data_IF_161149207988
#
_entry.id   IF_161149207988
#
_cell.length_a   1.000
_cell.length_b   1.000
_cell.length_c   1.000
_cell.angle_alpha   90.00
_cell.angle_beta   90.00
_cell.angle_gamma   90.00
#
_symmetry.space_group_name_H-M   'P 1'
#
loop_
_entity.id
_entity.type
_entity.pdbx_description
1 polymer ?
#
# COMPACT_ATOMS: atom_id res chain seq x y z
N UNK A 1 -0.17 -1.73 -33.00
CA UNK A 1 -0.52 -2.33 -34.20
C UNK A 1 -1.76 -2.78 -34.11
N UNK A 2 -2.56 -2.89 -35.25
CA UNK A 2 -4.01 -3.55 -35.73
C UNK A 2 -4.26 -4.51 -36.32
N UNK A 3 -5.46 -4.90 -36.15
CA UNK A 3 -5.72 -6.50 -37.32
C UNK A 3 -5.69 -6.67 -38.61
N UNK A 4 -5.43 -5.00 -39.37
CA UNK A 4 -5.01 -5.18 -40.19
C UNK A 4 -3.45 -4.57 -40.75
N UNK A 5 -2.88 -4.70 -41.92
CA UNK A 5 -1.43 -4.05 -42.29
C UNK A 5 -1.94 -2.80 -42.48
N UNK A 6 -1.51 -1.59 -41.42
CA UNK A 6 -1.59 -0.02 -41.96
C UNK A 6 -0.14 0.16 -42.72
N UNK A 7 -0.29 1.08 -44.08
CA UNK A 7 0.51 1.32 -44.52
C UNK A 7 1.24 2.62 -43.84
N UNK A 8 0.67 3.46 -43.10
CA UNK A 8 0.93 4.42 -42.06
C UNK A 8 2.33 3.36 -41.01
N UNK A 9 2.41 2.53 -40.73
CA UNK A 9 3.15 2.07 -40.13
C UNK A 9 4.83 2.04 -41.08
N UNK A 10 4.82 2.40 -41.93
CA UNK A 10 6.12 3.05 -42.99
C UNK A 10 6.39 4.73 -42.81
N UNK A 11 5.24 5.22 -42.36
CA UNK A 11 5.88 6.55 -41.57
C UNK A 11 6.19 7.16 -40.37
N UNK A 12 6.68 5.76 -39.62
CA UNK A 12 7.26 5.54 -38.39
C UNK A 12 8.43 4.43 -38.55
N UNK A 13 9.06 4.62 -37.36
CA UNK A 13 10.02 3.39 -36.91
C UNK A 13 9.55 2.27 -36.38
N UNK A 14 8.75 1.54 -36.95
CA UNK A 14 7.93 0.13 -36.14
C UNK A 14 9.06 -0.50 -34.96
N UNK A 15 10.35 -0.71 -35.69
CA UNK A 15 11.09 -1.61 -35.05
C UNK A 15 12.12 -0.37 -33.22
N UNK A 16 12.06 0.80 -33.41
CA UNK A 16 11.73 1.66 -32.26
C UNK A 16 10.57 1.60 -31.48
N UNK A 17 9.21 1.35 -31.70
CA UNK A 17 7.99 2.31 -31.41
C UNK A 17 6.90 0.64 -31.00
N UNK A 18 7.90 -0.85 -31.52
CA UNK A 18 6.68 -1.79 -31.07
C UNK A 18 6.82 -2.08 -29.50
N UNK A 19 5.89 -2.28 -28.77
CA UNK A 19 6.03 -3.92 -27.82
C UNK A 19 6.40 -5.03 -28.43
N UNK A 20 7.23 -5.42 -27.88
CA UNK A 20 7.47 -7.33 -28.35
C UNK A 20 7.18 -8.28 -27.58
N UNK A 21 6.35 -9.26 -26.94
CA UNK A 21 6.88 -10.66 -26.60
C UNK A 21 8.24 -10.80 -26.90
N UNK A 22 8.98 -11.21 -25.80
CA UNK A 22 10.13 -12.20 -25.78
C UNK A 22 10.07 -13.27 -24.96
N UNK A 23 9.19 -13.70 -24.46
CA UNK A 23 9.58 -14.95 -23.42
C UNK A 23 8.24 -15.30 -23.08
N UNK A 24 7.89 -16.49 -22.41
CA UNK A 24 6.73 -17.17 -22.20
C UNK A 24 7.02 -18.45 -21.42
N UNK A 25 6.60 -18.10 -19.73
CA UNK A 25 6.76 -19.63 -19.17
C UNK A 25 5.32 -20.12 -18.94
N UNK A 26 5.06 -21.27 -18.82
CA UNK A 26 3.99 -21.91 -18.15
C UNK A 26 4.11 -21.57 -17.39
N UNK A 27 2.58 -21.38 -16.26
CA UNK A 27 2.38 -21.26 -15.04
C UNK A 27 2.71 -22.73 -14.16
N UNK A 28 3.75 -22.63 -13.01
CA UNK A 28 3.73 -24.17 -12.51
C UNK A 28 2.37 -24.35 -11.84
N UNK A 29 2.05 -25.37 -11.84
CA UNK A 29 0.84 -26.39 -11.33
C UNK A 29 -0.57 -26.03 -12.15
N UNK A 30 -0.60 -24.80 -12.83
CA UNK A 30 -1.39 -24.80 -13.79
C UNK A 30 -1.70 -25.26 -15.18
N UNK A 31 -2.82 -25.77 -16.09
CA UNK A 31 -2.87 -26.61 -16.84
C UNK A 31 -2.88 -25.98 -18.45
N UNK A 32 -3.01 -24.55 -18.04
CA UNK A 32 -3.28 -23.64 -19.19
C UNK A 32 -3.01 -22.17 -19.31
N UNK A 33 -2.68 -21.85 -17.91
CA UNK A 33 -2.06 -20.10 -18.16
C UNK A 33 -0.64 -19.72 -18.46
N UNK A 34 -0.93 -18.63 -18.84
CA UNK A 34 1.01 -18.54 -19.12
C UNK A 34 1.52 -17.03 -18.58
N UNK A 35 2.92 -16.95 -18.32
CA UNK A 35 3.46 -15.57 -17.65
C UNK A 35 4.37 -15.05 -19.23
N UNK A 36 3.58 -14.06 -19.94
CA UNK A 36 4.22 -13.78 -21.14
C UNK A 36 4.95 -12.20 -20.99
N UNK A 37 5.82 -12.05 -21.59
CA UNK A 37 6.81 -11.04 -20.71
C UNK A 37 7.12 -10.25 -22.03
N UNK A 38 6.77 -8.99 -21.80
CA UNK A 38 6.57 -7.65 -22.44
C UNK A 38 7.17 -6.20 -22.56
N UNK A 39 8.33 -5.69 -22.80
CA UNK A 39 8.53 -5.11 -22.83
C UNK A 39 7.78 -3.76 -23.46
N UNK A 40 8.15 -2.43 -23.33
CA UNK A 40 7.66 -1.36 -23.72
C UNK A 40 8.73 -0.32 -24.09
N UNK A 41 9.41 0.28 -25.25
CA UNK A 41 9.95 1.49 -25.18
C UNK A 41 9.58 2.70 -24.33
N UNK A 42 10.73 3.29 -23.81
CA UNK A 42 10.33 4.60 -22.84
C UNK A 42 9.23 5.33 -23.91
N UNK A 43 9.65 6.14 -24.92
CA UNK A 43 9.00 6.80 -25.62
C UNK A 43 7.47 7.05 -25.73
N UNK A 44 6.95 5.41 -25.61
CA UNK A 44 5.30 5.32 -25.43
C UNK A 44 4.98 5.96 -24.07
N UNK A 45 5.66 5.57 -23.06
CA UNK A 45 4.73 6.41 -22.09
C UNK A 45 5.14 8.27 -22.53
N UNK A 46 3.84 8.71 -21.50
CA UNK A 46 3.50 10.02 -21.45
C UNK A 46 4.34 10.06 -19.81
N UNK A 47 5.10 11.27 -19.61
CA UNK A 47 5.58 11.38 -18.53
C UNK A 47 4.28 11.98 -17.39
N UNK A 48 3.64 11.43 -16.70
CA UNK A 48 2.75 11.56 -15.46
C UNK A 48 1.60 11.20 -15.59
N UNK A 49 0.88 10.86 -16.31
CA UNK A 49 -0.79 11.24 -16.72
C UNK A 49 -1.37 9.63 -17.11
N UNK A 50 -2.33 9.16 -15.88
CA UNK A 50 -3.47 8.29 -16.50
C UNK A 50 -4.87 8.27 -15.37
N UNK A 51 -6.11 8.47 -15.91
CA UNK A 51 -7.41 8.74 -15.55
C UNK A 51 -8.63 7.60 -15.50
N UNK A 52 -9.65 7.42 -14.73
CA UNK A 52 -10.55 8.13 -13.38
C UNK A 52 -11.50 6.83 -13.23
N UNK A 53 -11.91 6.65 -12.32
CA UNK A 53 -13.22 7.53 -11.12
C UNK A 53 -13.53 5.99 -9.94
N UNK A 54 -13.93 6.36 -8.94
CA UNK A 54 -14.97 7.31 -7.82
C UNK A 54 -14.79 6.82 -6.47
N UNK A 55 -15.11 7.44 -5.30
CA UNK A 55 -14.58 6.98 -3.90
C UNK A 55 -15.28 7.94 -2.79
N UNK A 56 -15.33 6.91 -1.56
CA UNK A 56 -15.39 8.16 -0.17
C UNK A 56 -15.21 7.27 0.92
N UNK A 57 -14.70 8.39 1.94
CA UNK A 57 -14.43 7.71 3.72
C UNK A 57 -13.33 7.91 4.16
N UNK A 58 -12.24 8.62 4.50
CA UNK A 58 -12.13 8.79 5.88
C UNK A 58 -11.24 9.37 6.35
N UNK A 59 -11.73 10.17 7.68
CA UNK A 59 -10.22 10.39 8.95
C UNK A 59 -9.26 11.84 8.80
N UNK A 60 -8.91 12.23 7.51
CA UNK A 60 -8.36 13.50 7.34
C UNK A 60 -8.14 14.25 5.98
N UNK A 61 -8.06 15.85 6.34
CA UNK A 61 -8.44 16.55 5.49
C UNK A 61 -8.43 15.98 3.93
N UNK A 62 -9.41 15.72 3.33
CA UNK A 62 -9.26 14.98 2.72
C UNK A 62 -9.72 15.48 1.41
N UNK A 63 -8.65 15.48 0.40
CA UNK A 63 -8.47 16.03 -0.96
C UNK A 63 -9.51 15.66 -2.17
N UNK A 64 -9.34 14.68 -2.54
CA UNK A 64 -10.31 13.39 -2.95
C UNK A 64 -11.80 14.20 -3.49
N UNK A 65 -11.91 14.96 -4.60
CA UNK A 65 -13.14 15.45 -4.78
C UNK A 65 -13.65 15.68 -6.77
N UNK A 66 -14.82 15.44 -7.33
CA UNK A 66 -15.44 15.10 -8.30
C UNK A 66 -14.98 16.12 -9.70
N UNK A 67 -13.76 17.38 -9.21
CA UNK A 67 -13.01 17.43 -10.00
C UNK A 67 -11.46 18.38 -9.63
N UNK A 68 -10.70 18.54 -10.59
CA UNK A 68 -9.36 18.66 -10.00
C UNK A 68 -9.30 20.58 -9.44
N UNK A 69 -10.64 21.52 -9.74
CA UNK A 69 -9.93 22.74 -9.22
C UNK A 69 -10.10 22.70 -7.57
N UNK A 70 -11.76 21.79 -7.09
CA UNK A 70 -12.09 21.63 -5.94
C UNK A 70 -11.23 21.04 -4.88
N UNK A 71 -10.23 19.90 -5.35
CA UNK A 71 -9.29 18.78 -5.23
C UNK A 71 -7.92 20.22 -5.00
N UNK A 72 -7.92 20.91 -5.51
CA UNK A 72 -6.34 21.68 -5.31
C UNK A 72 -6.92 22.72 -4.18
N UNK A 73 -8.66 23.30 -4.47
CA UNK A 73 -8.86 24.12 -3.47
C UNK A 73 -9.01 23.64 -1.93
N UNK A 74 -9.37 22.23 -1.74
CA UNK A 74 -8.83 21.81 -0.76
C UNK A 74 -7.84 21.70 -0.01
N UNK A 75 -6.99 21.14 -0.76
CA UNK A 75 -5.19 21.17 -0.68
C UNK A 75 -5.04 22.51 -0.17
N UNK A 76 -5.26 24.14 -1.00
CA UNK A 76 -5.09 24.67 -0.39
C UNK A 76 -5.43 25.63 0.81
N UNK A 77 -6.51 25.07 1.34
CA UNK A 77 -7.35 25.10 2.43
C UNK A 77 -6.70 24.64 3.61
N UNK A 78 -6.39 23.34 3.24
CA UNK A 78 -5.30 22.46 4.24
C UNK A 78 -3.90 23.41 4.67
N UNK A 79 -3.58 23.73 3.72
CA UNK A 79 -1.82 24.80 3.39
C UNK A 79 -2.07 25.83 4.42
N UNK A 80 -3.83 26.48 4.28
CA UNK A 80 -4.02 27.82 5.01
C UNK A 80 -4.15 27.78 6.16
N UNK A 81 -4.85 26.03 6.57
CA UNK A 81 -4.77 25.51 8.07
C UNK A 81 -3.77 25.55 8.57
N UNK A 82 -1.88 25.36 8.13
CA UNK A 82 -1.26 24.90 8.37
C UNK A 82 -1.18 23.55 8.97
N UNK A 83 -2.29 22.69 8.28
CA UNK A 83 -1.95 21.29 8.90
C UNK A 83 -0.40 20.20 7.98
N UNK A 84 0.00 19.41 8.42
CA UNK A 84 0.73 18.66 8.05
C UNK A 84 0.44 18.02 6.99
N UNK A 85 -0.49 17.39 6.59
CA UNK A 85 -0.89 16.12 5.68
C UNK A 85 -2.63 16.82 5.58
N UNK A 86 -2.65 16.45 4.11
CA UNK A 86 -3.93 15.59 3.16
C UNK A 86 -3.87 14.58 2.98
N UNK A 87 -4.89 13.44 2.20
CA UNK A 87 -5.41 13.03 1.53
C UNK A 87 -5.59 12.59 0.45
N UNK A 88 -5.50 11.80 -0.24
CA UNK A 88 -6.27 11.33 -1.68
C UNK A 88 -6.12 9.56 -2.12
N UNK A 89 -7.34 9.75 -3.09
CA UNK A 89 -7.41 8.16 -3.98
C UNK A 89 -7.02 8.35 -4.87
N UNK A 90 -5.94 7.44 -5.30
CA UNK A 90 -5.11 7.79 -6.32
C UNK A 90 -5.83 7.23 -7.66
N UNK A 91 -6.39 5.82 -7.35
CA UNK A 91 -6.97 5.13 -8.81
C UNK A 91 -8.32 5.93 -8.76
N UNK A 92 -8.84 6.62 -8.05
CA UNK A 92 -10.62 7.38 -8.06
C UNK A 92 -10.82 8.69 -7.78
N UNK A 93 -9.59 9.30 -7.98
CA UNK A 93 -9.18 10.75 -8.66
C UNK A 93 -8.76 10.64 -10.24
N UNK A 94 -8.22 9.14 -9.86
CA UNK A 94 -7.02 8.64 -11.15
C UNK A 94 -5.96 9.86 -11.03
N UNK A 95 -4.70 8.89 -11.36
CA UNK A 95 -3.13 9.62 -11.64
C UNK A 95 -3.04 10.88 -11.82
N UNK A 96 -3.88 11.18 -13.03
CA UNK A 96 -3.20 12.40 -13.41
C UNK A 96 -3.73 13.12 -12.48
N UNK A 97 -4.85 13.32 -11.72
CA UNK A 97 -5.58 14.35 -10.83
C UNK A 97 -4.01 13.62 -9.53
N UNK A 98 -4.13 12.92 -9.26
CA UNK A 98 -2.79 12.19 -8.06
C UNK A 98 -1.49 13.18 -8.23
N UNK A 99 -1.02 12.67 -9.42
CA UNK A 99 0.41 13.53 -9.89
C UNK A 99 0.37 14.74 -9.65
N UNK A 100 -0.62 15.62 -10.44
CA UNK A 100 -0.99 16.88 -9.96
C UNK A 100 -1.06 17.71 -8.33
N UNK A 101 -1.94 16.95 -7.88
CA UNK A 101 -1.84 17.10 -6.43
C UNK A 101 -0.16 16.88 -5.40
N UNK A 102 0.04 15.42 -6.03
CA UNK A 102 1.86 15.31 -5.32
C UNK A 102 2.86 16.53 -6.03
N UNK A 103 2.81 17.13 -6.73
CA UNK A 103 3.55 18.49 -6.96
C UNK A 103 3.08 19.25 -6.43
N UNK A 104 1.60 19.60 -6.45
CA UNK A 104 0.98 20.51 -5.72
C UNK A 104 1.55 20.59 -4.21
N UNK A 105 1.29 19.47 -3.43
CA UNK A 105 1.80 19.16 -1.95
C UNK A 105 3.41 18.96 -2.12
N UNK A 106 4.25 18.42 -2.79
CA UNK A 106 5.45 19.31 -3.19
C UNK A 106 5.60 20.64 -2.93
N UNK A 107 5.40 21.19 -3.77
CA UNK A 107 5.64 22.74 -4.02
C UNK A 107 4.80 24.17 -2.45
N UNK A 108 4.18 22.84 -1.64
CA UNK A 108 3.51 24.03 -1.03
C UNK A 108 3.72 22.97 0.73
N UNK A 109 4.15 21.65 0.82
CA UNK A 109 5.12 21.35 1.89
C UNK A 109 4.01 20.49 3.22
N UNK A 110 3.47 20.10 1.53
CA UNK A 110 1.84 19.12 2.80
C UNK A 110 2.54 17.40 2.43
N UNK A 111 2.11 16.74 3.22
CA UNK A 111 2.32 15.38 3.46
C UNK A 111 1.01 14.54 2.67
N UNK A 112 1.36 13.76 1.58
CA UNK A 112 0.30 13.04 0.93
C UNK A 112 0.14 12.00 1.35
N UNK A 113 -0.90 11.48 2.27
CA UNK A 113 -1.37 10.34 2.21
C UNK A 113 -2.21 9.30 1.20
N UNK A 114 -1.78 8.48 0.38
CA UNK A 114 -2.72 7.75 -0.30
C UNK A 114 -3.60 6.45 0.23
N UNK A 115 -4.70 6.61 -0.24
CA UNK A 115 -5.59 5.65 -0.15
C UNK A 115 -5.64 4.88 -0.95
N UNK A 116 -5.85 3.32 -1.22
CA UNK A 116 -5.92 2.53 -2.37
C UNK A 116 -7.59 2.30 -2.59
N UNK A 117 -8.65 3.29 -2.81
CA UNK A 117 -9.83 2.70 -2.83
C UNK A 117 -10.05 2.11 -4.37
N UNK A 118 -10.99 1.08 -4.62
CA UNK A 118 -10.98 0.40 -5.53
C UNK A 118 -10.02 -0.48 -6.13
N UNK A 119 -9.28 -0.57 -5.62
CA UNK A 119 -7.67 -1.47 -5.92
C UNK A 119 -8.56 -2.84 -5.97
N UNK A 120 -8.92 -3.56 -5.28
CA UNK A 120 -9.66 -4.89 -4.95
C UNK A 120 -10.70 -5.19 -5.75
N UNK A 121 -11.04 -4.27 -6.72
CA UNK A 121 -11.91 -4.62 -8.06
C UNK A 121 -11.01 -5.19 -9.33
N UNK A 122 -9.28 -4.45 -9.59
CA UNK A 122 -8.52 -4.44 -10.22
C UNK A 122 -7.25 -6.45 -9.77
N UNK A 123 -7.02 -5.71 -8.34
CA UNK A 123 -5.59 -6.65 -8.39
C UNK A 123 -6.13 -8.22 -7.33
N UNK A 124 -7.48 -8.61 -6.98
CA UNK A 124 -7.71 -9.36 -6.17
C UNK A 124 -8.11 -10.68 -6.79
N UNK A 125 -8.00 -10.71 -8.35
CA UNK A 125 -8.20 -12.21 -8.52
C UNK A 125 -6.68 -12.53 -9.46
N UNK A 126 -6.39 -14.22 -9.31
CA UNK A 126 -4.78 -14.45 -9.53
C UNK A 126 -5.04 -14.51 -10.71
N UNK A 127 -6.03 -15.06 -11.41
CA UNK A 127 -6.30 -15.26 -12.97
C UNK A 127 -6.79 -13.73 -14.24
N UNK A 128 -7.29 -13.18 -13.77
CA UNK A 128 -7.39 -11.72 -14.01
C UNK A 128 -7.20 -10.06 -13.79
N UNK A 129 -6.76 -9.31 -14.26
CA UNK A 129 -6.70 -8.16 -13.45
C UNK A 129 -5.19 -7.43 -13.73
N UNK A 130 -5.11 -6.43 -12.87
CA UNK A 130 -3.39 -6.17 -12.29
C UNK A 130 -3.04 -5.95 -10.95
N UNK A 131 -2.23 -6.91 -11.10
CA UNK A 131 -1.99 -7.48 -9.68
C UNK A 131 -1.43 -5.93 -8.15
N UNK A 132 -1.17 -5.78 -7.09
CA UNK A 132 -1.55 -4.68 -6.30
C UNK A 132 -0.07 -4.10 -6.37
N UNK A 133 1.16 -4.85 -6.82
CA UNK A 133 2.58 -4.76 -6.77
C UNK A 133 2.82 -3.90 -7.96
N UNK A 134 2.47 -3.53 -9.50
CA UNK A 134 1.95 -2.78 -10.32
C UNK A 134 1.44 -1.46 -10.17
N UNK A 135 0.31 -0.86 -9.31
CA UNK A 135 0.06 -0.26 -8.97
C UNK A 135 0.63 0.25 -7.63
N UNK A 136 1.35 -0.16 -6.74
CA UNK A 136 2.07 0.23 -6.01
C UNK A 136 3.50 1.38 -6.50
N UNK A 137 4.35 0.65 -7.38
CA UNK A 137 4.98 1.06 -8.50
C UNK A 137 4.57 2.20 -9.27
N UNK A 138 3.01 2.07 -9.81
CA UNK A 138 2.76 3.45 -10.78
C UNK A 138 2.25 4.28 -9.08
N UNK A 139 2.11 3.99 -8.27
CA UNK A 139 2.06 5.14 -7.00
C UNK A 139 3.22 5.93 -6.94
N UNK A 140 3.88 5.25 -6.31
CA UNK A 140 5.74 5.68 -6.24
C UNK A 140 6.15 6.59 -7.28
N UNK A 141 5.57 6.34 -9.00
CA UNK A 141 5.98 7.30 -9.75
C UNK A 141 5.31 8.42 -10.07
N UNK A 142 3.69 8.01 -9.29
CA UNK A 142 3.20 9.36 -9.61
C UNK A 142 2.85 10.85 -8.68
N UNK A 143 3.61 9.67 -7.51
CA UNK A 143 3.70 10.30 -5.91
C UNK A 143 3.14 10.55 -4.42
N UNK A 144 3.24 10.37 -3.71
CA UNK A 144 2.65 10.47 -2.47
C UNK A 144 3.69 9.00 -1.28
N UNK A 145 3.71 10.07 0.11
CA UNK A 145 4.44 9.97 1.12
C UNK A 145 3.86 8.75 1.68
N UNK A 146 2.45 8.78 1.53
CA UNK A 146 2.41 7.28 2.13
C UNK A 146 0.96 6.38 1.14
N UNK A 147 1.28 4.85 1.79
CA UNK A 147 -0.09 4.22 1.03
C UNK A 147 -0.47 3.16 1.44
N UNK A 148 -1.97 2.38 1.18
CA UNK A 148 -2.34 1.15 1.67
C UNK A 148 -1.94 0.10 1.60
N UNK A 149 -1.00 -0.30 2.46
CA UNK A 149 -0.36 -1.62 2.17
C UNK A 149 -1.21 -2.87 1.95
N UNK A 150 -1.97 -2.91 3.18
CA UNK A 150 -2.96 -4.01 3.80
C UNK A 150 -1.98 -4.57 5.09
N UNK A 151 -2.45 -5.86 5.60
CA UNK A 151 -2.51 -5.55 6.82
C UNK A 151 -1.68 -7.62 7.22
N UNK A 152 -1.95 -8.45 6.30
CA UNK A 152 -1.77 -9.71 6.51
C UNK A 152 -2.62 -10.64 7.46
N UNK A 153 -2.92 -9.70 8.65
CA UNK A 153 -3.39 -10.80 9.72
C UNK A 153 -4.91 -9.98 10.19
N UNK A 154 -5.02 -8.63 9.02
CA UNK A 154 -6.58 -7.94 9.80
C UNK A 154 -7.65 -8.61 8.62
N UNK A 155 -9.02 -7.77 8.70
CA UNK A 155 -9.71 -8.28 7.97
C UNK A 155 -10.08 -8.18 6.29
N UNK A 156 -8.83 -7.67 5.63
CA UNK A 156 -8.59 -7.77 4.32
C UNK A 156 -7.60 -8.73 3.65
N UNK A 157 -8.05 -9.19 2.39
CA UNK A 157 -6.51 -10.33 2.10
C UNK A 157 -5.39 -9.65 1.86
N UNK A 158 -4.15 -10.34 2.44
CA UNK A 158 -2.88 -9.70 2.05
C UNK A 158 -2.24 -11.56 2.12
N UNK A 159 -1.71 -12.15 1.25
CA UNK A 159 -0.34 -12.80 1.57
C UNK A 159 0.60 -12.43 2.22
N UNK A 160 1.66 -12.83 2.68
CA UNK A 160 2.94 -12.81 3.27
C UNK A 160 3.68 -12.50 2.88
N UNK A 161 4.05 -13.26 1.96
CA UNK A 161 5.33 -13.20 1.16
C UNK A 161 4.65 -11.95 -0.35
N UNK A 162 4.03 -12.09 -0.83
CA UNK A 162 3.34 -10.93 -1.28
C UNK A 162 3.64 -9.67 -1.11
N UNK A 163 2.67 -9.55 0.56
CA UNK A 163 2.76 -8.14 0.90
C UNK A 163 4.31 -7.57 1.47
N UNK A 164 5.10 -8.61 1.59
CA UNK A 164 6.70 -8.11 2.03
C UNK A 164 7.20 -7.81 0.70
N UNK A 165 7.25 -8.43 -0.34
CA UNK A 165 7.29 -7.90 -1.64
C UNK A 165 7.64 -6.92 -2.58
N UNK A 166 6.13 -6.28 -2.23
CA UNK A 166 5.66 -5.21 -2.65
C UNK A 166 5.47 -3.57 -1.69
N UNK A 167 6.22 -4.54 -0.01
CA UNK A 167 6.52 -3.57 0.76
C UNK A 167 7.93 -3.07 0.24
N UNK A 168 8.83 -4.38 0.06
CA UNK A 168 10.34 -4.08 -0.17
C UNK A 168 10.26 -2.58 -1.51
N UNK A 169 9.28 -2.81 -2.94
CA UNK A 169 9.48 -1.97 -3.67
C UNK A 169 9.12 -0.33 -3.55
N UNK A 170 8.21 -0.50 -2.41
CA UNK A 170 7.55 0.83 -1.94
C UNK A 170 8.46 1.56 -1.32
N UNK A 171 9.47 1.14 -0.65
CA UNK A 171 10.44 1.68 0.66
C UNK A 171 11.90 1.87 -0.09
N UNK A 172 11.98 0.82 -1.06
CA UNK A 172 13.80 0.63 -1.17
C UNK A 172 14.25 1.51 -2.94
N UNK A 173 15.29 1.18 -2.48
CA UNK A 173 15.92 2.02 -3.54
C UNK A 173 16.35 1.17 -5.09
N UNK A 174 16.84 -0.30 -4.36
CA UNK A 174 17.20 -1.28 -5.08
C UNK A 174 16.51 -2.82 -4.69
N UNK A 175 15.75 -3.77 -5.74
CA UNK A 175 15.22 -4.86 -5.32
C UNK A 175 15.33 -5.61 -6.07
N UNK A 176 16.10 -7.26 -5.80
CA UNK A 176 16.41 -8.28 -6.94
C UNK A 176 15.23 -9.13 -7.06
N UNK A 177 15.05 -9.85 -8.26
CA UNK A 177 14.05 -10.78 -8.68
C UNK A 177 14.49 -11.94 -7.89
N UNK A 178 13.28 -11.67 -6.85
CA UNK A 178 12.51 -12.65 -5.87
C UNK A 178 11.47 -13.08 -6.10
N UNK A 179 11.11 -14.71 -7.12
CA UNK A 179 9.97 -15.18 -7.45
C UNK A 179 9.19 -15.55 -6.37
N UNK A 180 9.54 -15.82 -4.89
CA UNK A 180 9.02 -16.22 -4.06
C UNK A 180 8.52 -15.17 -2.97
N UNK A 181 8.51 -14.05 -3.99
CA UNK A 181 7.89 -13.00 -2.93
C UNK A 181 6.87 -12.29 -4.57
N UNK A 182 6.94 -12.66 -5.37
CA UNK A 182 6.28 -12.45 -6.93
C UNK A 182 7.13 -11.34 -7.20
N UNK A 183 8.30 -10.64 -7.30
CA UNK A 183 8.91 -9.86 -7.60
C UNK A 183 9.79 -10.65 -9.28
N UNK A 184 8.90 -10.55 -10.50
CA UNK A 184 9.23 -11.05 -11.36
C UNK A 184 10.79 -10.29 -12.26
N UNK A 185 10.89 -9.01 -12.00
CA UNK A 185 12.15 -8.49 -12.74
C UNK A 185 12.78 -7.85 -11.06
N UNK A 186 14.32 -7.16 -11.41
CA UNK A 186 14.83 -6.88 -10.93
C UNK A 186 14.52 -5.22 -10.83
N UNK A 187 14.01 -4.47 -9.60
CA UNK A 187 13.93 -2.89 -10.12
C UNK A 187 15.02 -2.23 -9.32
N UNK A 188 15.21 -1.00 -10.20
CA UNK A 188 16.21 0.10 -9.76
C UNK A 188 15.12 0.98 -9.58
N UNK A 189 15.22 2.35 -8.59
CA UNK A 189 14.62 3.33 -8.57
C UNK A 189 15.43 4.49 -9.21
N UNK A 190 17.27 4.40 -8.62
CA UNK A 190 17.92 5.54 -9.11
C UNK A 190 17.13 7.07 -7.90
N UNK A 191 17.56 6.58 -6.57
CA UNK A 191 17.33 7.37 -5.68
C UNK A 191 15.91 8.18 -5.78
N UNK A 192 14.52 7.49 -6.43
CA UNK A 192 13.12 7.98 -6.24
C UNK A 192 12.67 7.90 -4.89
N UNK A 193 12.58 8.48 -3.99
CA UNK A 193 11.79 8.51 -2.90
C UNK A 193 10.96 7.03 -2.50
N UNK A 194 11.42 6.55 -1.20
CA UNK A 194 10.38 5.46 -0.64
C UNK A 194 9.34 6.12 0.06
N UNK A 195 7.88 4.97 -0.75
CA UNK A 195 6.61 5.40 0.66
C UNK A 195 5.99 4.61 1.33
N UNK A 196 6.42 5.32 2.80
CA UNK A 196 5.67 4.49 3.58
C UNK A 196 4.26 3.59 3.61
N UNK A 197 4.93 2.69 3.83
CA UNK A 197 3.40 1.24 3.69
C UNK A 197 2.44 1.41 4.86
N UNK A 198 1.40 1.62 4.95
CA UNK A 198 0.16 1.58 5.67
C UNK A 198 -0.68 0.21 5.85
N UNK A 199 -0.35 -0.14 6.85
CA UNK A 199 -1.19 -1.19 7.58
C UNK A 199 -2.36 -0.62 8.35
N UNK A 200 -3.82 -1.21 7.79
CA UNK A 200 -5.02 -0.56 7.97
C UNK A 200 -6.00 -1.88 7.63
N UNK A 201 -6.68 -1.62 8.59
CA UNK A 201 -8.29 -2.74 8.51
C UNK A 201 -8.35 -4.06 8.91
N UNK A 202 -9.10 -3.22 10.32
CA UNK A 202 -9.33 -4.73 11.16
C UNK A 202 -8.40 -5.04 12.40
N UNK A 203 -7.12 -4.51 12.85
CA UNK A 203 -6.16 -5.00 13.50
C UNK A 203 -6.40 -3.81 14.78
N UNK A 204 -5.87 -4.11 16.34
CA UNK A 204 -6.31 -4.40 17.12
C UNK A 204 -4.48 -4.58 18.09
N UNK A 205 -4.46 -4.32 19.49
CA UNK A 205 -3.48 -4.70 19.45
C UNK A 205 -2.97 -5.72 19.64
N UNK A 206 -3.43 -7.06 20.21
CA UNK A 206 -3.04 -8.63 19.71
C UNK A 206 -2.24 -8.49 18.48
N UNK A 207 -2.79 -7.42 17.35
CA UNK A 207 -1.67 -7.86 16.13
C UNK A 207 -0.48 -7.20 16.11
N UNK A 208 -0.06 -6.28 16.90
CA UNK A 208 1.29 -5.44 16.96
C UNK A 208 2.56 -6.21 16.84
N UNK A 209 2.70 -7.14 17.40
CA UNK A 209 4.13 -7.93 17.40
C UNK A 209 4.21 -8.00 15.85
N UNK A 210 2.82 -8.65 15.21
CA UNK A 210 3.41 -9.37 13.54
C UNK A 210 3.38 -7.89 13.48
N UNK A 211 3.07 -7.06 13.66
CA UNK A 211 2.73 -5.82 12.54
C UNK A 211 4.05 -5.32 12.66
N UNK A 212 4.99 -5.18 13.82
CA UNK A 212 5.75 -4.77 13.32
C UNK A 212 7.30 -5.61 13.32
N UNK A 213 6.91 -6.78 13.19
CA UNK A 213 7.96 -7.96 12.57
C UNK A 213 7.57 -7.78 10.75
N UNK A 214 6.36 -7.70 10.50
CA UNK A 214 6.02 -7.46 8.94
C UNK A 214 6.81 -5.68 8.51
N UNK A 215 6.29 -5.05 8.83
CA UNK A 215 6.29 -3.90 8.47
C UNK A 215 7.58 -2.99 8.84
N UNK A 216 7.88 -3.30 10.39
CA UNK A 216 8.95 -2.44 10.61
C UNK A 216 8.74 -1.20 11.07
N UNK A 217 10.11 0.09 11.28
CA UNK A 217 9.82 0.94 11.89
C UNK A 217 9.23 1.84 10.41
N UNK A 218 9.96 1.64 9.46
CA UNK A 218 9.13 2.43 8.33
C UNK A 218 8.21 2.19 7.74
N UNK A 219 7.01 2.54 8.44
CA UNK A 219 5.60 2.07 8.57
C UNK A 219 4.60 3.00 9.21
N UNK A 220 3.43 2.26 8.88
CA UNK A 220 1.80 3.20 9.89
C UNK A 220 1.01 2.28 9.83
N UNK A 221 0.69 2.36 11.11
CA UNK A 221 -0.24 1.30 11.73
C UNK A 221 -1.72 2.12 12.09
N UNK A 222 -2.56 1.92 11.33
CA UNK A 222 -3.93 2.54 11.27
C UNK A 222 -5.07 1.49 12.36
N UNK A 223 -5.25 1.93 13.93
CA UNK A 223 -5.89 1.43 14.29
C UNK A 223 -7.17 2.33 14.53
N UNK A 224 -8.12 1.89 13.33
CA UNK A 224 -9.45 2.89 13.07
C UNK A 224 -10.42 2.11 14.43
N UNK A 225 -11.22 0.70 14.47
CA UNK A 225 -11.84 0.04 14.93
C UNK A 225 -11.33 0.00 16.55
N UNK A 226 -9.91 -0.43 16.38
CA UNK A 226 -8.62 -0.69 17.41
C UNK A 226 -8.51 -0.10 18.45
N UNK A 227 -9.09 1.62 17.84
CA UNK A 227 -9.22 2.57 18.99
C UNK A 227 -10.37 3.28 19.33
N UNK A 228 -11.84 3.76 18.69
CA UNK A 228 -12.78 3.94 18.67
C UNK A 228 -13.65 2.72 19.51
N UNK A 229 -13.33 1.42 18.81
CA UNK A 229 -13.99 0.30 19.94
C UNK A 229 -13.73 0.30 21.20
N UNK A 230 -13.00 0.66 21.75
CA UNK A 230 -12.12 0.63 22.98
C UNK A 230 -13.09 1.08 24.17
N UNK A 231 -13.43 0.21 25.41
CA UNK A 231 -14.21 -0.01 26.02
C UNK A 231 -14.60 1.69 26.77
N UNK A 232 -13.02 1.87 27.11
CA UNK A 232 -12.87 3.25 28.00
C UNK A 232 -12.83 4.72 26.99
N UNK A 233 -13.09 4.35 25.77
CA UNK A 233 -13.35 5.90 24.60
C UNK A 233 -11.98 5.72 24.21
N UNK A 234 -11.87 6.97 23.48
CA UNK A 234 -10.78 6.88 22.25
C UNK A 234 -9.65 7.52 22.74
N UNK A 235 -9.36 8.21 23.79
CA UNK A 235 -8.40 8.38 24.38
C UNK A 235 -7.46 7.16 24.67
N UNK A 236 -8.20 6.41 25.72
CA UNK A 236 -7.89 4.96 26.74
C UNK A 236 -7.19 4.15 25.04
N UNK A 237 -8.14 4.06 24.07
CA UNK A 237 -7.84 3.49 22.89
C UNK A 237 -6.36 3.40 21.93
N UNK A 238 -6.22 4.65 22.22
CA UNK A 238 -4.76 5.91 21.49
C UNK A 238 -4.01 4.97 22.41
N UNK A 239 -3.67 5.48 23.88
CA UNK A 239 -2.94 4.85 24.73
C UNK A 239 -2.87 3.34 24.95
N UNK A 240 -3.83 3.13 24.53
CA UNK A 240 -3.58 1.22 24.37
C UNK A 240 -2.92 0.57 23.44
N UNK A 241 -2.77 1.08 22.53
CA UNK A 241 -2.32 0.93 20.63
C UNK A 241 -0.81 1.65 21.39
N UNK A 242 -0.56 2.46 21.73
CA UNK A 242 1.02 3.25 21.41
C UNK A 242 1.83 2.36 22.46
N UNK A 243 1.39 2.16 23.80
CA UNK A 243 2.10 1.10 24.51
C UNK A 243 2.21 -0.29 23.80
N UNK A 244 1.35 -0.76 23.39
CA UNK A 244 1.22 -2.36 22.82
C UNK A 244 2.67 -1.72 21.54
N UNK A 245 2.39 -0.59 20.49
CA UNK A 245 3.63 -0.60 19.74
C UNK A 245 5.33 -0.54 20.40
N UNK A 246 5.16 0.26 21.30
CA UNK A 246 6.25 0.61 22.02
C UNK A 246 6.78 -0.61 23.31
N UNK A 247 6.20 -1.30 23.44
CA UNK A 247 6.42 -2.71 24.16
C UNK A 247 7.09 -3.65 22.79
N UNK A 248 6.31 -3.66 22.11
CA UNK A 248 6.85 -4.16 21.09
C UNK A 248 8.16 -3.83 20.31
N UNK A 249 8.30 -2.17 20.09
CA UNK A 249 9.77 -2.27 19.54
C UNK A 249 10.88 -2.16 20.90
N UNK A 250 10.48 -2.00 21.79
CA UNK A 250 11.50 -2.22 22.65
C UNK A 250 12.03 -3.77 22.76
N UNK A 251 11.36 -4.56 23.17
CA UNK A 251 11.52 -5.41 23.14
C UNK A 251 12.41 -6.68 21.72
N UNK A 252 11.83 -5.91 20.70
CA UNK A 252 12.72 -6.21 19.48
C UNK A 252 13.97 -5.88 19.62
N UNK A 253 14.27 -4.64 19.87
CA UNK A 253 15.55 -4.06 20.02
C UNK A 253 16.52 -4.71 21.01
N UNK A 254 15.95 -5.41 22.36
CA UNK A 254 16.08 -6.33 23.52
C UNK A 254 16.53 -7.69 22.42
N UNK A 255 16.66 -7.54 21.65
CA UNK A 255 16.36 -9.53 20.89
C UNK A 255 15.12 -10.23 20.72
N UNK A 256 14.20 -9.88 21.34
CA UNK A 256 13.22 -11.00 21.21
C UNK A 256 12.54 -11.15 19.96
N UNK A 257 12.22 -12.13 19.82
CA UNK A 257 11.81 -12.52 18.50
C UNK A 257 10.08 -12.55 18.43
N UNK A 258 10.07 -11.46 18.24
CA UNK A 258 8.56 -11.09 18.64
C UNK A 258 7.53 -12.15 17.44
N UNK A 259 7.56 -12.79 16.92
CA UNK A 259 7.09 -13.91 15.93
C UNK A 259 6.84 -15.40 16.92
N UNK A 260 7.51 -15.72 17.74
CA UNK A 260 7.17 -16.54 19.07
C UNK A 260 7.02 -15.72 20.28
N UNK A 261 7.73 -14.64 20.79
CA UNK A 261 7.19 -14.63 22.18
C UNK A 261 6.42 -13.05 21.95
N UNK A 262 6.20 -12.52 21.14
CA UNK A 262 5.30 -11.26 21.22
C UNK A 262 3.64 -11.39 22.10
N UNK A 263 3.46 -12.28 22.07
CA UNK A 263 1.91 -12.95 22.62
C UNK A 263 2.04 -12.25 24.30
N UNK A 264 3.52 -12.28 24.77
CA UNK A 264 3.89 -12.67 25.78
C UNK A 264 4.69 -11.03 26.04
N UNK A 265 4.75 -10.59 25.39
CA UNK A 265 5.14 -8.88 25.33
C UNK A 265 4.21 -8.20 25.62
N UNK A 266 2.78 -8.23 25.13
CA UNK A 266 1.65 -7.42 25.27
C UNK A 266 1.41 -8.18 26.74
N UNK A 267 1.37 -9.51 27.21
CA UNK A 267 0.87 -9.32 28.18
C UNK A 267 1.77 -9.06 29.47
N UNK A 268 3.00 -8.73 29.42
CA UNK A 268 4.07 -8.38 30.22
C UNK A 268 3.44 -6.79 30.06
N UNK A 269 3.57 -6.22 29.64
CA UNK A 269 2.81 -4.56 28.98
C UNK A 269 1.20 -4.57 29.90
N UNK A 270 0.18 -5.28 29.89
CA UNK A 270 -1.09 -5.44 30.40
C UNK A 270 -0.32 -5.29 31.82
N UNK A 271 0.48 -5.36 32.44
CA UNK A 271 0.92 -5.65 34.22
C UNK A 271 0.82 -4.33 34.45
N UNK A 272 1.15 -3.21 33.48
CA UNK A 272 1.28 -1.69 34.09
C UNK A 272 0.90 -0.64 33.03
N UNK A 273 -0.22 -1.03 32.14
CA UNK A 273 -1.00 -0.15 31.39
C UNK A 273 -2.44 -1.20 31.62
N UNK A 274 -3.34 -0.68 32.48
CA UNK A 274 -4.85 -0.69 32.37
C UNK A 274 -5.77 -0.32 31.24
N UNK A 275 -5.33 0.58 30.33
CA UNK A 275 -5.78 0.62 28.75
C UNK A 275 -5.65 -0.61 27.82
N UNK A 276 -4.02 -1.29 28.23
CA UNK A 276 -3.68 -2.21 27.19
C UNK A 276 -4.15 -3.24 27.70
N UNK A 277 -4.59 -4.01 28.92
CA UNK A 277 -5.24 -5.00 29.61
C UNK A 277 -6.85 -4.40 29.32
N UNK A 278 -7.24 -3.66 29.47
CA UNK A 278 -9.06 -3.69 28.86
C UNK A 278 -8.48 -3.98 27.38
N UNK A 279 -8.06 -3.53 26.27
CA UNK A 279 -7.93 -3.57 25.00
C UNK A 279 -8.05 -5.24 24.92
N UNK A 280 -6.79 -5.78 25.13
CA UNK A 280 -6.46 -6.51 25.08
C UNK A 280 -7.63 -7.95 25.54
N UNK A 281 -8.17 -7.90 26.60
CA UNK A 281 -9.56 -8.67 27.03
C UNK A 281 -10.92 -8.26 26.18
N UNK A 282 -10.87 -7.43 25.57
CA UNK A 282 -11.79 -7.06 24.61
C UNK A 282 -11.72 -7.79 23.08
N UNK A 283 -10.57 -7.78 22.79
CA UNK A 283 -10.20 -8.32 21.00
C UNK A 283 -9.24 -9.80 20.95
N UNK A 284 -9.07 -10.50 21.95
CA UNK A 284 -8.17 -11.61 22.48
C UNK A 284 -8.90 -12.89 21.44
N UNK A 285 -9.89 -12.87 21.28
CA UNK A 285 -10.93 -13.98 20.49
C UNK A 285 -10.82 -13.52 18.77
N UNK A 286 -10.19 -12.50 18.50
CA UNK A 286 -10.98 -11.50 17.42
C UNK A 286 -9.70 -12.00 16.28
N UNK A 287 -10.15 -12.94 15.25
CA UNK A 287 -8.62 -13.55 14.24
C UNK A 287 -9.56 -13.45 13.13
N UNK A 288 -9.07 -13.44 11.97
CA UNK A 288 -9.30 -13.01 10.35
C UNK A 288 -8.69 -14.08 10.12
N UNK A 289 -9.03 -15.49 10.25
CA UNK A 289 -8.53 -16.97 9.64
C UNK A 289 -9.15 -17.33 8.47
N UNK A 290 -8.93 -16.88 6.82
CA UNK A 290 -9.58 -17.29 6.03
C UNK A 290 -8.77 -17.69 4.97
N UNK A 291 -8.98 -18.32 3.66
CA UNK A 291 -8.71 -18.99 2.31
C UNK A 291 -7.77 -17.76 1.72
N UNK A 292 -6.82 -17.30 0.98
CA UNK A 292 -6.52 -15.78 0.32
C UNK A 292 -6.49 -16.36 -1.26
N UNK A 293 -7.32 -15.97 -2.39
CA UNK A 293 -7.32 -15.52 -3.46
C UNK A 293 -6.04 -15.68 -4.33
N UNK A 294 -5.36 -14.11 -4.19
CA UNK A 294 -4.58 -13.75 -4.66
C UNK A 294 -3.15 -14.35 -4.05
N UNK A 295 -2.82 -15.55 -4.74
CA UNK A 295 -1.48 -16.20 -4.12
C UNK A 295 -0.55 -16.44 -5.12
N UNK A 296 1.12 -16.74 -4.61
CA UNK A 296 2.33 -16.86 -5.92
C UNK A 296 1.65 -17.80 -7.15
#
# INVERSE_FOLDING_TARGET
GTWTTGWTDGLTNLDRYKGRCFDIDPVPGEENPYIAYVPYPLDLLEEGSVTNMFTAIVGIVYATAGTCEEMLKRAACARELGVPIVMHDYLTGGFTANTSLAFYCRDNGLLLHIHRAMHAVIDRQKNHGIHFRVLAKALRMSGGDHIHSGTVVGKLEGDRQVTLGFVDLLRDDYIEKDRSRGIYFTQDWVSLPGVFPVASGGIHVWHMPALTEIFGDDSILQFGGGTLGHPWGNAPGAVANRVALEACVQARNEGCDLARQGNEVIREACKWSPELAAACEVWKEIKFEFDIIDTL
#
